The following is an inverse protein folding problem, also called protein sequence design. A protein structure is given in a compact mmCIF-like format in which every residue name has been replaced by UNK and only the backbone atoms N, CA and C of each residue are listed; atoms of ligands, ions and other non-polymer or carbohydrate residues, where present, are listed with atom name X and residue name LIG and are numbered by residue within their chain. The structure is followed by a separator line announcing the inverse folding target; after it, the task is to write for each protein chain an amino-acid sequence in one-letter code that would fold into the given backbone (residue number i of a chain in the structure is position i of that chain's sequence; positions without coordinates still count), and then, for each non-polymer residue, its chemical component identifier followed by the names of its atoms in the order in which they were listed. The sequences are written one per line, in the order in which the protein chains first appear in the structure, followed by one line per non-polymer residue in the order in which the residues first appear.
data_IF_673572780980
#
_entry.id   IF_673572780980
#
_cell.length_a   1.000
_cell.length_b   1.000
_cell.length_c   1.000
_cell.angle_alpha   90.00
_cell.angle_beta   90.00
_cell.angle_gamma   90.00
#
_symmetry.space_group_name_H-M   'P 1'
#
loop_
_entity.id
_entity.type
_entity.pdbx_description
1 polymer ?
#
# COMPACT_ATOMS: atom_id res chain seq x y z
N UNK A 1 -8.62 -10.67 17.86
CA UNK A 1 -7.42 -9.90 18.38
C UNK A 1 -8.02 -9.67 19.55
N UNK A 2 -7.65 -9.78 20.90
CA UNK A 2 -7.51 -9.03 21.90
C UNK A 2 -6.19 -8.54 22.45
N UNK A 3 -5.88 -7.41 23.02
CA UNK A 3 -4.61 -6.88 23.04
C UNK A 3 -4.05 -6.22 22.50
N UNK A 4 -3.54 -5.13 21.92
CA UNK A 4 -2.64 -4.65 21.16
C UNK A 4 -1.40 -3.35 22.18
N UNK A 5 -0.28 -3.86 21.79
CA UNK A 5 0.77 -3.19 22.00
C UNK A 5 0.95 -1.93 21.01
N UNK A 6 0.96 -0.64 22.08
CA UNK A 6 0.65 0.55 21.51
C UNK A 6 1.46 1.28 22.33
N UNK A 7 2.12 2.59 22.02
CA UNK A 7 3.02 3.66 22.46
C UNK A 7 1.55 4.50 23.44
N UNK A 8 1.78 4.61 24.94
CA UNK A 8 1.29 5.35 25.69
C UNK A 8 1.11 6.89 25.23
N UNK A 9 -0.18 7.29 26.12
CA UNK A 9 0.60 9.18 26.23
C UNK A 9 2.17 9.23 26.37
N UNK A 10 2.31 10.47 26.19
CA UNK A 10 3.71 10.97 26.04
C UNK A 10 3.60 11.37 27.97
N UNK A 11 4.84 11.49 28.35
CA UNK A 11 4.82 11.79 29.60
C UNK A 11 6.23 12.02 29.88
N UNK A 12 6.85 13.20 31.16
CA UNK A 12 8.35 13.66 31.22
C UNK A 12 8.53 12.89 32.74
N UNK A 13 9.74 12.54 32.51
CA UNK A 13 10.44 11.74 34.02
C UNK A 13 10.58 12.94 34.75
N UNK A 14 11.02 14.05 34.22
CA UNK A 14 11.75 15.20 34.89
C UNK A 14 11.28 16.34 34.62
N UNK A 15 10.97 17.49 35.21
CA UNK A 15 11.07 18.99 34.65
C UNK A 15 11.99 19.27 33.69
N UNK A 16 12.97 18.74 34.02
CA UNK A 16 14.34 19.07 32.61
C UNK A 16 14.63 18.31 31.44
N UNK A 17 13.74 17.23 31.16
CA UNK A 17 13.64 16.61 30.03
C UNK A 17 13.17 17.33 28.90
N UNK A 18 13.46 17.45 28.25
CA UNK A 18 13.47 18.37 26.63
C UNK A 18 12.26 17.51 25.94
N UNK A 19 12.35 16.46 25.67
CA UNK A 19 11.57 15.37 24.68
C UNK A 19 10.70 14.10 25.54
N UNK A 20 9.12 14.10 25.46
CA UNK A 20 8.39 13.39 26.14
C UNK A 20 9.26 12.11 26.30
N UNK A 21 9.07 10.89 27.02
CA UNK A 21 8.93 9.68 26.60
C UNK A 21 7.54 9.26 26.94
N UNK A 22 7.85 8.02 25.68
CA UNK A 22 6.71 7.13 24.66
C UNK A 22 7.05 5.62 25.07
N UNK A 23 6.48 5.20 26.35
CA UNK A 23 6.57 3.85 26.57
C UNK A 23 5.33 3.36 25.76
N UNK A 24 5.30 1.85 25.57
CA UNK A 24 5.12 1.09 25.13
C UNK A 24 3.89 0.74 26.20
N UNK A 25 2.41 0.36 25.81
CA UNK A 25 1.57 -0.35 26.73
C UNK A 25 0.47 -1.16 25.96
N UNK A 26 0.37 -2.08 26.78
CA UNK A 26 -0.96 -2.78 26.21
C UNK A 26 -2.09 -2.23 26.21
N UNK A 27 -3.01 -2.15 25.22
CA UNK A 27 -4.10 -1.55 24.78
C UNK A 27 -5.26 -2.98 25.54
N UNK A 28 -5.73 -2.65 26.39
CA UNK A 28 -6.81 -2.93 27.18
C UNK A 28 -8.13 -2.96 26.55
N UNK A 29 -8.79 -4.13 26.08
CA UNK A 29 -9.90 -4.17 25.82
C UNK A 29 -9.91 -3.56 24.00
N UNK A 30 -8.54 -3.77 23.86
CA UNK A 30 -8.52 -3.72 22.37
C UNK A 30 -9.42 -5.01 21.29
N UNK A 31 -9.92 -4.48 20.42
CA UNK A 31 -10.42 -5.66 19.63
C UNK A 31 -10.63 -5.33 17.82
N UNK A 32 -10.23 -6.68 17.20
CA UNK A 32 -10.23 -6.24 15.70
C UNK A 32 -11.63 -7.30 15.82
N UNK A 33 -12.65 -6.82 14.33
CA UNK A 33 -12.79 -7.60 13.87
C UNK A 33 -12.92 -7.32 12.21
N UNK A 34 -13.32 -8.09 11.42
CA UNK A 34 -13.19 -7.91 9.86
C UNK A 34 -13.51 -9.23 8.56
N UNK A 35 -13.49 -8.68 7.88
CA UNK A 35 -13.49 -9.38 7.03
C UNK A 35 -12.90 -9.41 5.26
N UNK A 36 -12.96 -10.54 4.68
CA UNK A 36 -12.35 -9.92 3.09
C UNK A 36 -13.02 -11.22 2.27
N UNK A 37 -13.83 -10.37 0.65
CA UNK A 37 -13.91 -11.24 0.11
C UNK A 37 -12.98 -11.07 -1.33
N UNK A 38 -12.93 -11.82 -2.10
CA UNK A 38 -12.47 -11.76 -3.26
C UNK A 38 -13.16 -12.60 -4.76
N UNK A 39 -12.98 -11.97 -5.59
CA UNK A 39 -13.08 -12.55 -6.71
C UNK A 39 -11.96 -12.65 -7.83
N UNK A 40 -11.91 -13.75 -8.68
CA UNK A 40 -11.13 -13.47 -9.68
C UNK A 40 -11.49 -14.13 -11.18
N UNK A 41 -11.18 -13.71 -12.47
CA UNK A 41 -11.57 -14.31 -13.61
C UNK A 41 -10.46 -14.43 -14.65
N UNK A 42 -10.27 -15.14 -15.25
CA UNK A 42 -9.60 -15.54 -16.59
C UNK A 42 -9.93 -15.87 -17.67
N UNK A 43 -9.81 -14.98 -18.85
CA UNK A 43 -10.45 -15.35 -20.26
C UNK A 43 -9.41 -16.04 -20.78
N UNK A 44 -10.04 -16.82 -21.91
CA UNK A 44 -9.30 -17.53 -23.15
C UNK A 44 -8.66 -16.54 -23.93
N UNK A 45 -9.08 -15.34 -23.83
CA UNK A 45 -8.33 -14.39 -24.80
C UNK A 45 -7.11 -13.63 -24.24
N UNK A 46 -6.71 -14.04 -23.07
CA UNK A 46 -5.88 -13.53 -22.40
C UNK A 46 -6.14 -12.60 -21.45
N UNK A 47 -7.13 -11.96 -21.37
CA UNK A 47 -7.74 -11.10 -20.21
C UNK A 47 -7.91 -11.56 -18.72
N UNK A 48 -7.44 -10.72 -18.15
CA UNK A 48 -7.68 -11.30 -16.37
C UNK A 48 -8.20 -10.03 -15.02
N UNK A 49 -8.99 -10.50 -14.63
CA UNK A 49 -9.25 -9.37 -13.43
C UNK A 49 -8.87 -10.44 -12.42
N UNK A 50 -9.32 -9.48 -11.07
CA UNK A 50 -9.02 -9.40 -9.67
C UNK A 50 -9.42 -8.52 -8.61
N UNK A 51 -10.21 -8.99 -7.99
CA UNK A 51 -10.83 -7.66 -7.32
C UNK A 51 -10.93 -8.39 -5.91
N UNK A 52 -10.92 -7.85 -4.56
CA UNK A 52 -10.31 -8.15 -3.65
C UNK A 52 -10.63 -6.79 -2.74
N UNK A 53 -11.73 -7.06 -1.57
CA UNK A 53 -12.33 -6.21 -0.95
C UNK A 53 -12.07 -6.88 0.15
N UNK A 54 -11.63 -5.74 1.17
CA UNK A 54 -11.32 -6.24 2.92
C UNK A 54 -12.15 -5.38 3.59
N UNK A 55 -12.79 -5.52 4.74
CA UNK A 55 -13.10 -4.55 5.99
C UNK A 55 -12.79 -4.99 7.07
N UNK A 56 -12.16 -3.79 7.76
CA UNK A 56 -11.70 -4.16 8.92
C UNK A 56 -12.03 -3.39 10.01
N UNK A 57 -12.75 -3.58 11.27
CA UNK A 57 -13.47 -3.04 12.39
C UNK A 57 -12.39 -2.87 13.49
N UNK A 58 -11.79 -1.92 14.04
CA UNK A 58 -11.32 -1.22 15.17
C UNK A 58 -12.09 -1.23 16.26
N UNK A 59 -12.42 -1.88 17.72
CA UNK A 59 -12.78 -1.16 18.71
C UNK A 59 -12.01 -0.65 19.45
N UNK A 60 -11.53 0.65 19.87
CA UNK A 60 -10.80 1.14 21.00
C UNK A 60 -11.46 0.47 22.20
N UNK A 61 -10.74 0.28 23.27
CA UNK A 61 -11.21 0.72 24.72
C UNK A 61 -11.54 1.77 25.28
N UNK A 62 -12.44 1.74 26.03
CA UNK A 62 -13.24 2.83 26.99
C UNK A 62 -12.52 3.25 27.95
N UNK A 63 -12.83 4.28 28.63
CA UNK A 63 -11.98 4.52 30.20
C UNK A 63 -13.67 4.04 30.93
N UNK A 64 -13.60 3.87 32.28
CA UNK A 64 -14.48 4.18 32.89
C UNK A 64 -15.79 4.79 32.66
N UNK A 65 -15.31 6.55 32.31
CA UNK A 65 -16.51 7.25 32.19
C UNK A 65 -17.15 6.92 30.52
N UNK A 66 -16.53 6.25 29.56
CA UNK A 66 -17.40 6.03 28.39
C UNK A 66 -16.31 6.78 27.12
N UNK A 67 -15.29 7.63 27.27
CA UNK A 67 -14.62 8.00 26.53
C UNK A 67 -13.30 6.88 25.38
N UNK A 68 -13.15 6.90 24.56
CA UNK A 68 -11.87 6.34 23.45
C UNK A 68 -10.94 6.54 24.20
N UNK A 69 -9.92 5.97 25.12
CA UNK A 69 -8.41 5.78 25.20
C UNK A 69 -7.88 6.33 24.24
N UNK A 70 -7.36 7.62 23.92
CA UNK A 70 -6.86 7.86 22.96
C UNK A 70 -4.76 7.82 23.18
N UNK A 71 -4.64 6.62 22.72
CA UNK A 71 -3.27 6.70 23.15
C UNK A 71 -2.22 6.88 21.66
N UNK A 72 -2.48 7.83 20.98
CA UNK A 72 -1.76 8.31 19.82
C UNK A 72 -1.42 7.44 18.49
N UNK A 73 -2.79 6.24 18.64
CA UNK A 73 -3.18 5.10 17.72
C UNK A 73 -3.78 5.60 16.87
N UNK A 74 -3.36 5.54 15.06
CA UNK A 74 -4.12 5.76 13.74
C UNK A 74 -4.52 4.40 13.66
N UNK A 75 -6.26 4.73 13.61
CA UNK A 75 -6.67 3.19 13.58
C UNK A 75 -7.24 2.56 12.28
N UNK A 76 -6.99 1.53 12.02
CA UNK A 76 -6.87 0.83 10.44
C UNK A 76 -8.26 1.48 9.97
N UNK A 77 -7.64 1.87 8.50
CA UNK A 77 -8.28 2.26 7.08
C UNK A 77 -9.91 1.00 7.49
N UNK A 78 -10.92 1.54 7.52
CA UNK A 78 -12.13 0.29 7.72
C UNK A 78 -12.47 -0.76 6.50
N UNK A 79 -11.82 0.13 5.18
CA UNK A 79 -12.26 -0.31 3.59
C UNK A 79 -11.05 -0.27 3.26
N UNK A 80 -10.68 -1.48 2.29
CA UNK A 80 -9.84 -1.67 1.29
C UNK A 80 -10.04 -2.21 0.20
N UNK A 81 -10.14 -1.71 -0.96
CA UNK A 81 -10.65 -2.37 -2.13
C UNK A 81 -9.23 -2.33 -2.97
N UNK A 82 -8.45 -3.38 -3.49
CA UNK A 82 -7.71 -3.80 -4.15
C UNK A 82 -8.20 -4.45 -5.79
N UNK A 83 -7.82 -3.62 -7.02
CA UNK A 83 -8.41 -4.04 -8.10
C UNK A 83 -7.05 -4.81 -8.96
N UNK A 84 -7.40 -5.18 -10.22
CA UNK A 84 -6.43 -5.59 -10.99
C UNK A 84 -6.68 -5.77 -12.83
N UNK A 85 -6.66 -5.44 -13.66
CA UNK A 85 -7.14 -5.91 -14.63
C UNK A 85 -5.63 -6.19 -15.61
N UNK A 86 -5.85 -7.15 -16.28
CA UNK A 86 -4.13 -7.80 -16.97
C UNK A 86 -4.73 -8.15 -18.10
N UNK A 87 -4.03 -8.00 -19.44
CA UNK A 87 -4.23 -8.70 -20.45
C UNK A 87 -2.97 -9.14 -20.73
N UNK A 88 -2.79 -10.58 -20.66
CA UNK A 88 -1.40 -11.70 -21.06
C UNK A 88 -1.71 -12.29 -22.72
N UNK A 89 -0.62 -12.04 -23.74
CA UNK A 89 -1.09 -12.42 -24.94
C UNK A 89 -0.01 -12.57 -25.66
N UNK A 90 0.65 -13.68 -26.53
CA UNK A 90 1.57 -14.01 -27.30
C UNK A 90 1.07 -13.96 -28.45
N UNK A 91 2.02 -12.96 -29.03
CA UNK A 91 1.52 -12.67 -30.67
C UNK A 91 2.63 -13.74 -31.23
N UNK A 92 2.38 -15.12 -32.10
CA UNK A 92 3.07 -15.56 -32.66
C UNK A 92 4.27 -16.61 -31.99
N UNK A 93 5.54 -16.95 -32.55
CA UNK A 93 6.53 -17.79 -31.32
C UNK A 93 7.43 -16.62 -30.68
N UNK A 94 7.35 -15.26 -31.56
CA UNK A 94 8.56 -14.25 -30.99
C UNK A 94 8.36 -12.95 -30.53
N UNK A 95 7.17 -12.32 -30.15
CA UNK A 95 6.36 -11.44 -29.16
C UNK A 95 5.30 -11.81 -28.56
N UNK A 96 5.13 -10.97 -27.17
CA UNK A 96 4.21 -11.43 -25.95
C UNK A 96 4.07 -10.37 -25.54
N UNK A 97 3.19 -9.76 -24.87
CA UNK A 97 2.44 -8.63 -24.45
C UNK A 97 1.84 -8.74 -23.48
N UNK A 98 2.33 -7.95 -22.33
CA UNK A 98 1.82 -8.19 -20.82
C UNK A 98 1.58 -6.75 -20.29
N UNK A 99 0.08 -6.12 -20.12
CA UNK A 99 -0.67 -5.14 -19.84
C UNK A 99 -1.52 -5.27 -18.95
N UNK A 100 -0.95 -4.87 -17.55
CA UNK A 100 -1.79 -4.63 -16.08
C UNK A 100 -1.45 -3.29 -15.73
N UNK A 101 -2.98 -3.59 -15.34
CA UNK A 101 -3.56 -1.84 -14.16
C UNK A 101 -3.92 -2.74 -13.10
N UNK A 102 -3.22 -2.01 -11.80
CA UNK A 102 -3.92 -2.35 -10.74
C UNK A 102 -3.65 -1.53 -9.90
N UNK A 103 -4.79 -1.17 -8.80
CA UNK A 103 -5.04 -0.32 -7.84
C UNK A 103 -5.58 -0.66 -6.84
N UNK A 104 -5.47 0.27 -5.91
CA UNK A 104 -5.52 0.21 -4.26
C UNK A 104 -6.75 1.66 -3.99
N UNK A 105 -7.79 1.36 -3.51
CA UNK A 105 -8.43 2.32 -2.61
C UNK A 105 -8.87 1.97 -1.14
N UNK A 106 -8.50 2.88 -0.23
CA UNK A 106 -8.42 2.78 1.14
C UNK A 106 -9.61 4.25 1.09
N UNK A 107 -10.15 3.45 2.30
CA UNK A 107 -11.33 4.88 3.07
C UNK A 107 -10.25 5.70 4.12
N UNK A 108 -10.95 6.53 4.13
CA UNK A 108 -10.91 7.93 5.36
C UNK A 108 -10.41 7.22 6.57
N UNK A 109 -9.98 7.91 7.23
CA UNK A 109 -10.17 7.58 8.87
C UNK A 109 -9.78 8.89 9.85
N UNK A 110 -10.41 8.72 11.02
CA UNK A 110 -10.58 9.81 11.97
C UNK A 110 -9.90 9.37 13.06
N UNK A 111 -8.84 10.42 13.82
CA UNK A 111 -8.01 9.83 14.56
C UNK A 111 -8.47 11.00 15.53
N UNK A 112 -8.44 10.99 16.81
CA UNK A 112 -7.87 11.85 17.63
C UNK A 112 -6.46 12.38 18.00
N UNK A 113 -6.09 13.47 17.88
CA UNK A 113 -4.87 13.76 18.22
C UNK A 113 -4.57 14.72 19.50
N UNK A 114 -3.02 14.68 20.22
CA UNK A 114 -3.05 16.05 21.01
C UNK A 114 -2.88 16.95 20.32
N UNK A 115 -3.52 18.04 20.83
CA UNK A 115 -3.00 19.37 20.12
C UNK A 115 -1.17 19.84 19.92
N UNK A 116 -0.89 19.64 20.91
CA UNK A 116 0.87 19.74 21.33
C UNK A 116 1.19 18.63 21.80
N UNK A 117 1.83 18.05 20.97
CA UNK A 117 2.96 16.82 21.39
C UNK A 117 3.44 17.15 22.68
N UNK A 118 4.55 17.76 22.80
CA UNK A 118 4.81 18.20 24.53
C UNK A 118 4.29 18.92 25.58
N UNK A 119 2.83 19.19 25.21
CA UNK A 119 2.14 19.39 26.15
C UNK A 119 0.68 19.29 26.33
N UNK A 120 0.53 17.88 27.10
CA UNK A 120 -0.94 17.39 26.49
C UNK A 120 -1.92 18.24 27.30
N UNK A 121 -1.92 18.70 28.28
CA UNK A 121 -2.75 19.99 28.79
C UNK A 121 -3.49 20.57 28.01
N UNK A 122 -2.84 21.19 27.02
CA UNK A 122 -3.53 21.42 25.70
C UNK A 122 -4.72 20.95 25.35
N UNK A 123 -5.03 19.86 25.64
CA UNK A 123 -5.98 18.27 25.24
C UNK A 123 -5.83 18.23 23.72
N UNK A 124 -6.83 17.79 23.14
CA UNK A 124 -7.16 17.01 21.84
C UNK A 124 -7.35 17.81 20.63
N UNK A 125 -7.05 17.27 19.36
CA UNK A 125 -8.56 17.60 18.10
C UNK A 125 -8.60 16.48 17.33
N UNK A 126 -9.73 16.57 16.85
CA UNK A 126 -10.27 15.72 15.85
C UNK A 126 -9.10 15.59 14.23
N UNK A 127 -8.76 15.14 13.89
CA UNK A 127 -7.87 14.46 12.40
C UNK A 127 -8.43 13.76 11.65
N UNK A 128 -8.75 14.12 10.31
CA UNK A 128 -9.02 13.47 9.50
C UNK A 128 -7.94 13.08 8.17
N UNK A 129 -7.89 11.77 8.07
CA UNK A 129 -6.96 10.83 7.02
C UNK A 129 -7.50 11.04 5.71
N UNK A 130 -7.90 11.79 4.89
CA UNK A 130 -8.54 11.54 3.46
C UNK A 130 -8.76 10.47 3.40
N UNK A 131 -9.53 9.43 2.25
CA UNK A 131 -9.25 8.34 1.65
C UNK A 131 -8.63 8.81 0.31
N UNK A 132 -7.82 7.33 -0.26
CA UNK A 132 -7.14 7.68 -0.89
C UNK A 132 -7.03 6.38 -2.14
N UNK A 133 -6.28 6.86 -3.35
CA UNK A 133 -6.47 5.89 -4.21
C UNK A 133 -5.38 5.91 -5.55
N UNK A 134 -4.79 4.84 -5.20
CA UNK A 134 -2.86 4.70 -5.63
C UNK A 134 -3.26 3.20 -7.05
N UNK A 135 -2.65 4.36 -8.14
CA UNK A 135 -2.92 2.85 -9.40
C UNK A 135 -1.70 2.83 -10.40
N UNK A 136 -1.63 1.57 -10.63
CA UNK A 136 -0.23 1.65 -11.51
C UNK A 136 -0.45 0.93 -12.37
N UNK A 137 -0.26 1.65 -13.81
CA UNK A 137 0.13 0.80 -15.31
C UNK A 137 1.66 0.02 -15.27
N UNK A 138 1.71 -0.87 -15.91
CA UNK A 138 2.55 -1.77 -16.29
C UNK A 138 2.17 -2.27 -17.90
N UNK A 139 3.26 -2.58 -18.42
CA UNK A 139 3.78 -2.98 -19.44
C UNK A 139 5.35 -3.44 -19.95
N UNK A 140 4.63 -5.27 -20.27
CA UNK A 140 5.73 -5.80 -21.02
C UNK A 140 5.68 -6.53 -22.03
N UNK A 141 6.88 -6.42 -22.75
CA UNK A 141 6.94 -6.80 -23.54
C UNK A 141 8.32 -8.06 -23.93
N UNK A 142 8.02 -8.79 -24.62
CA UNK A 142 8.73 -10.09 -24.59
C UNK A 142 9.32 -10.24 -25.74
N UNK A 143 10.47 -9.86 -26.60
CA UNK A 143 10.94 -10.43 -27.95
C UNK A 143 11.80 -11.64 -27.81
N UNK A 144 11.22 -12.68 -28.71
CA UNK A 144 11.98 -14.63 -28.35
C UNK A 144 11.11 -14.50 -26.69
N UNK A 145 12.98 -15.42 -26.77
CA UNK A 145 12.95 -16.00 -25.25
C UNK A 145 13.91 -15.16 -24.45
N UNK A 146 14.82 -14.05 -25.05
CA UNK A 146 16.04 -13.41 -24.17
C UNK A 146 15.81 -12.15 -24.28
N UNK A 147 14.78 -11.24 -24.39
CA UNK A 147 14.52 -9.68 -24.39
C UNK A 147 13.21 -9.53 -23.24
N UNK A 148 13.34 -8.88 -22.55
CA UNK A 148 12.39 -8.19 -21.63
C UNK A 148 12.54 -6.80 -21.71
N UNK A 149 11.34 -6.33 -22.25
CA UNK A 149 11.33 -4.50 -21.96
C UNK A 149 9.93 -4.50 -21.08
N UNK A 150 10.64 -3.34 -19.95
CA UNK A 150 9.51 -3.49 -19.12
C UNK A 150 8.82 -1.90 -18.91
N UNK A 151 7.77 -1.32 -18.68
CA UNK A 151 7.18 -0.02 -18.21
C UNK A 151 6.63 -0.10 -17.63
N UNK A 152 6.39 0.94 -16.34
CA UNK A 152 5.27 1.31 -15.26
C UNK A 152 5.17 2.52 -15.23
N UNK A 153 3.97 3.20 -14.86
CA UNK A 153 3.89 4.15 -14.66
C UNK A 153 2.82 3.82 -13.29
N UNK A 154 3.91 4.43 -12.12
CA UNK A 154 3.02 4.56 -10.44
C UNK A 154 2.23 5.58 -10.47
N UNK A 155 1.53 5.39 -9.03
CA UNK A 155 0.31 6.53 -9.19
C UNK A 155 0.08 7.85 -10.35
N UNK A 156 -0.91 6.89 -10.84
CA UNK A 156 -1.27 7.40 -12.36
C UNK A 156 -1.89 8.52 -12.30
N UNK A 157 -2.84 9.06 -11.41
CA UNK A 157 -3.30 9.95 -11.16
C UNK A 157 -2.58 11.03 -10.24
N UNK A 158 -1.30 10.71 -9.87
CA UNK A 158 -0.40 11.80 -9.22
C UNK A 158 -0.62 12.20 -7.81
N UNK A 159 -1.55 11.00 -6.84
CA UNK A 159 -1.70 11.63 -5.61
C UNK A 159 -0.71 12.02 -4.59
N UNK A 160 -0.74 12.87 -4.12
CA UNK A 160 0.40 13.11 -3.08
C UNK A 160 0.00 13.42 -1.92
N UNK A 161 0.30 13.02 -0.79
CA UNK A 161 -0.44 12.99 0.57
C UNK A 161 -0.25 14.61 1.35
N UNK A 162 -1.36 15.07 2.09
CA UNK A 162 -0.99 16.79 2.41
C UNK A 162 -0.28 16.23 3.46
N UNK A 163 -0.25 15.20 4.42
CA UNK A 163 0.87 14.96 5.73
C UNK A 163 1.26 13.31 5.15
N UNK A 164 2.49 13.49 5.75
CA UNK A 164 3.44 12.45 5.82
C UNK A 164 3.14 11.97 6.92
N UNK A 165 2.37 10.61 7.38
CA UNK A 165 1.65 10.07 8.63
C UNK A 165 2.01 8.14 8.40
N UNK A 166 2.30 7.75 9.40
CA UNK A 166 2.77 6.36 9.32
C UNK A 166 1.67 5.18 8.56
N UNK A 167 0.54 6.00 8.37
CA UNK A 167 -0.39 4.96 7.24
C UNK A 167 -0.84 5.85 6.04
N UNK A 168 -0.26 6.71 5.45
CA UNK A 168 -0.18 7.53 4.52
C UNK A 168 1.00 6.84 3.39
N UNK A 169 1.11 6.89 2.20
CA UNK A 169 2.00 6.17 1.04
C UNK A 169 2.65 7.22 0.80
N UNK A 170 4.38 6.42 1.16
CA UNK A 170 5.64 7.80 0.93
C UNK A 170 5.15 8.10 -0.66
N UNK A 171 4.83 9.27 -1.37
CA UNK A 171 4.69 9.35 -2.67
C UNK A 171 4.79 10.93 -2.93
N UNK A 172 5.78 11.39 -3.97
CA UNK A 172 5.64 12.45 -4.78
C UNK A 172 4.65 12.66 -5.56
N UNK A 173 3.63 11.78 -6.25
CA UNK A 173 3.25 12.07 -7.46
C UNK A 173 3.58 10.87 -8.13
N UNK A 174 3.47 11.25 -9.43
CA UNK A 174 3.49 9.42 -10.52
C UNK A 174 4.80 9.32 -10.79
N UNK A 175 5.08 8.49 -10.54
CA UNK A 175 6.86 8.01 -10.98
C UNK A 175 6.91 6.69 -12.61
N UNK A 176 7.91 7.46 -13.24
CA UNK A 176 7.87 6.58 -14.33
C UNK A 176 9.02 5.64 -14.07
N UNK A 177 8.89 4.07 -14.73
CA UNK A 177 10.15 3.23 -14.61
C UNK A 177 10.27 2.60 -15.91
N UNK A 178 11.25 2.22 -16.34
CA UNK A 178 11.64 1.81 -17.35
C UNK A 178 12.76 0.31 -16.98
N UNK A 179 12.87 -0.50 -17.87
CA UNK A 179 13.56 -1.71 -17.50
C UNK A 179 13.66 -2.75 -18.65
N UNK A 180 14.90 -3.08 -18.74
CA UNK A 180 15.21 -4.17 -19.69
C UNK A 180 16.03 -5.24 -19.34
N UNK A 181 15.42 -6.41 -19.48
CA UNK A 181 16.24 -7.55 -19.16
C UNK A 181 16.66 -8.42 -20.50
N UNK A 182 17.77 -8.99 -20.29
CA UNK A 182 18.69 -9.85 -21.52
C UNK A 182 18.75 -11.00 -20.92
N UNK A 183 18.49 -12.26 -21.26
CA UNK A 183 18.91 -13.88 -21.02
C UNK A 183 20.00 -13.76 -21.63
N UNK A 184 21.29 -13.73 -21.81
CA UNK A 184 22.59 -14.15 -22.79
C UNK A 184 22.81 -15.75 -23.15
N UNK A 185 21.93 -16.60 -22.22
CA UNK A 185 22.30 -18.07 -23.19
C UNK A 185 21.32 -18.60 -23.63
N UNK A 186 20.05 -17.30 -23.43
CA UNK A 186 18.66 -17.75 -24.70
C UNK A 186 18.75 -17.10 -25.81
N UNK A 187 20.01 -16.25 -26.12
CA UNK A 187 20.48 -15.28 -27.13
C UNK A 187 20.59 -16.36 -27.90
N UNK A 188 20.00 -16.95 -28.92
CA UNK A 188 20.45 -17.37 -30.29
C UNK A 188 21.57 -17.42 -31.06
N UNK A 189 23.08 -17.14 -30.81
CA UNK A 189 24.00 -16.72 -31.35
C UNK A 189 24.32 -17.68 -33.35
N UNK A 190 22.75 -18.41 -33.17
CA UNK A 190 22.67 -19.21 -34.78
C UNK A 190 22.27 -17.98 -36.15
N UNK A 191 23.75 -17.10 -35.80
CA UNK A 191 23.51 -16.71 -37.46
C UNK A 191 24.87 -16.19 -37.67
N UNK A 192 26.20 -16.62 -37.53
CA UNK A 192 27.33 -16.35 -38.15
C UNK A 192 28.35 -17.54 -37.93
N UNK A 193 27.94 -19.15 -37.98
CA UNK A 193 28.44 -20.06 -38.84
C UNK A 193 27.89 -20.76 -39.50
N UNK A 194 28.71 -20.79 -40.75
CA UNK A 194 28.95 -21.24 -42.53
C UNK A 194 27.75 -21.25 -43.25
N UNK A 195 27.87 -20.37 -44.19
CA UNK A 195 28.04 -20.55 -45.33
C UNK A 195 29.50 -20.81 -45.44
N UNK A 196 29.78 -22.23 -45.46
CA UNK A 196 31.35 -22.64 -46.45
C UNK A 196 30.78 -22.93 -48.04
N UNK A 197 31.49 -22.11 -48.48
CA UNK A 197 31.86 -22.66 -49.81
C UNK A 197 31.79 -23.85 -50.56
#
# INVERSE_FOLDING_TARGET
MKNKLATSAPYFKSTTDKLPYLPYANLDDYSVCGGEIGAQAKWSNGMGARLTYAYTKEQLAKDKEGHTINNQYIPAREHALNARIDYDHQFGKHYGLNIGLQGRVLSGVKNVEYKDYYDVSKGTISVEYPAYTMWKLSVVQRFGKAIKLTAALDNIFGYKPKYYYLNSPITDGATFQIGMSIDIDKLSLNTITHKKI
#
